data_IF_261403665998
#
_entry.id   IF_261403665998
#
_cell.length_a   1.000
_cell.length_b   1.000
_cell.length_c   1.000
_cell.angle_alpha   90.00
_cell.angle_beta   90.00
_cell.angle_gamma   90.00
#
_symmetry.space_group_name_H-M   'P 1'
#
loop_
_entity.id
_entity.type
_entity.pdbx_description
1 polymer ?
#
# COMPACT_ATOMS: atom_id res chain seq x y z
N UNK A 1 -16.31 22.99 -1.61
CA UNK A 1 -16.11 21.68 -0.84
C UNK A 1 -16.96 20.90 -2.02
N UNK A 2 -16.62 19.67 -2.67
CA UNK A 2 -17.26 18.56 -3.09
C UNK A 2 -17.37 18.06 -1.89
N UNK A 3 -18.71 17.95 -1.53
CA UNK A 3 -19.14 16.56 -0.70
C UNK A 3 -19.26 15.14 -1.81
N UNK A 4 -18.19 14.75 -1.74
CA UNK A 4 -18.02 13.26 -2.74
C UNK A 4 -18.31 12.50 -1.58
N UNK A 5 -18.70 12.32 -0.46
CA UNK A 5 -19.24 11.56 -0.11
C UNK A 5 -20.83 11.40 -0.15
N UNK A 6 -21.61 12.15 -1.02
CA UNK A 6 -22.95 12.07 -1.80
C UNK A 6 -23.02 11.79 -2.99
N UNK A 7 -21.48 11.04 -4.00
CA UNK A 7 -21.51 11.18 -5.53
C UNK A 7 -21.12 9.70 -5.62
N UNK A 8 -20.21 9.10 -4.60
CA UNK A 8 -20.18 7.67 -4.18
C UNK A 8 -20.92 6.91 -3.46
N UNK A 9 -21.97 7.36 -2.85
CA UNK A 9 -22.40 6.25 -1.77
C UNK A 9 -22.27 5.37 -0.95
N UNK A 10 -22.57 3.87 -1.21
CA UNK A 10 -22.30 2.96 -0.64
C UNK A 10 -20.92 2.80 -1.31
N UNK A 11 -20.66 3.20 -1.92
CA UNK A 11 -19.26 2.86 -2.60
C UNK A 11 -17.99 2.97 -2.15
N UNK A 12 -18.04 3.95 -0.85
CA UNK A 12 -17.10 4.09 -0.63
C UNK A 12 -16.80 3.07 0.83
N UNK A 13 -15.06 2.64 0.27
CA UNK A 13 -14.07 1.52 0.87
C UNK A 13 -13.62 2.09 2.09
N UNK A 14 -14.21 1.82 3.30
CA UNK A 14 -14.00 1.92 4.59
C UNK A 14 -12.61 1.12 4.72
N UNK A 15 -11.92 0.01 4.58
CA UNK A 15 -11.18 -0.11 5.01
C UNK A 15 -10.50 -1.43 3.98
N UNK A 16 -9.22 -1.43 3.77
CA UNK A 16 -8.47 -2.45 3.37
C UNK A 16 -7.71 -3.55 4.12
N UNK A 17 -7.46 -4.50 4.02
CA UNK A 17 -6.51 -5.71 5.10
C UNK A 17 -4.59 -5.46 4.59
N UNK A 18 -4.22 -5.00 5.51
CA UNK A 18 -2.62 -5.12 4.99
C UNK A 18 -2.26 -6.52 5.34
N UNK A 19 -1.34 -7.01 4.36
CA UNK A 19 -0.57 -7.98 4.32
C UNK A 19 1.04 -7.74 4.27
N UNK A 20 1.68 -8.60 5.21
CA UNK A 20 2.69 -8.74 5.21
C UNK A 20 3.71 -9.67 5.22
N UNK A 21 4.32 -9.93 3.85
CA UNK A 21 4.95 -10.95 2.67
C UNK A 21 6.32 -11.59 3.23
N UNK A 22 7.00 -11.20 4.11
CA UNK A 22 8.59 -11.51 4.16
C UNK A 22 8.87 -11.74 5.49
N UNK A 23 8.00 -11.83 6.60
CA UNK A 23 8.43 -12.36 7.56
C UNK A 23 7.90 -13.62 7.75
N UNK A 24 8.10 -14.20 9.10
CA UNK A 24 8.06 -16.01 9.06
C UNK A 24 6.89 -15.98 9.82
N UNK A 25 5.77 -14.85 9.83
CA UNK A 25 4.25 -15.08 10.15
C UNK A 25 3.87 -14.96 8.46
N UNK A 26 3.66 -14.94 7.49
CA UNK A 26 3.03 -15.44 5.88
C UNK A 26 1.45 -14.61 6.48
N UNK A 27 1.02 -13.33 5.94
CA UNK A 27 -0.13 -13.34 6.32
C UNK A 27 -0.93 -13.51 5.48
N UNK A 28 -2.32 -14.50 5.18
CA UNK A 28 -3.53 -14.68 4.50
C UNK A 28 -4.63 -15.42 5.00
N UNK A 29 -5.50 -15.27 4.07
CA UNK A 29 -7.21 -15.42 4.18
C UNK A 29 -6.95 -16.98 3.30
N UNK A 30 -7.96 -18.22 4.47
CA UNK A 30 -8.13 -19.39 3.37
C UNK A 30 -9.37 -19.79 4.06
N UNK A 31 -9.86 -20.64 2.99
CA UNK A 31 -10.85 -21.11 2.47
C UNK A 31 -10.67 -22.96 2.16
N UNK A 32 -12.03 -23.65 2.40
CA UNK A 32 -11.94 -24.67 1.32
C UNK A 32 -13.25 -25.00 1.26
N UNK A 33 -14.02 -25.28 0.07
CA UNK A 33 -15.38 -24.97 -0.08
C UNK A 33 -16.09 -26.62 -0.30
N UNK A 34 -17.19 -26.77 0.62
CA UNK A 34 -17.41 -27.81 1.06
C UNK A 34 -18.20 -28.65 -0.60
N UNK A 35 -18.12 -27.79 -1.59
CA UNK A 35 -19.09 -28.57 -2.42
C UNK A 35 -18.26 -27.88 -4.28
N UNK A 36 -18.34 -28.18 -4.99
CA UNK A 36 -17.46 -27.80 -6.51
C UNK A 36 -18.56 -26.51 -6.76
N UNK A 37 -18.33 -25.26 -7.35
CA UNK A 37 -19.10 -24.55 -7.93
C UNK A 37 -19.02 -24.49 -9.37
N UNK A 38 -18.98 -23.74 -10.30
CA UNK A 38 -18.69 -23.54 -11.28
C UNK A 38 -17.23 -23.07 -12.08
N UNK A 39 -16.41 -24.27 -12.02
CA UNK A 39 -14.07 -24.68 -12.68
C UNK A 39 -14.99 -24.09 -13.55
N UNK A 40 -15.50 -23.41 -14.61
CA UNK A 40 -15.49 -23.20 -15.97
C UNK A 40 -15.34 -21.75 -16.56
N UNK A 41 -16.30 -21.44 -15.18
CA UNK A 41 -16.85 -19.77 -15.54
C UNK A 41 -17.10 -19.17 -14.02
N UNK A 42 -16.02 -18.38 -13.77
CA UNK A 42 -16.35 -17.18 -12.44
C UNK A 42 -15.52 -15.98 -12.97
N UNK A 43 -15.42 -14.75 -11.97
CA UNK A 43 -14.98 -13.32 -11.94
C UNK A 43 -14.17 -13.48 -10.83
N UNK A 44 -13.03 -13.03 -10.43
CA UNK A 44 -12.23 -12.26 -9.36
C UNK A 44 -11.90 -10.93 -9.27
N UNK A 45 -12.24 -10.28 -8.05
CA UNK A 45 -12.32 -8.27 -8.46
C UNK A 45 -11.51 -8.52 -6.97
N UNK A 46 -10.55 -7.56 -7.04
CA UNK A 46 -10.36 -6.59 -6.39
C UNK A 46 -9.57 -5.65 -6.09
N UNK A 47 -9.39 -4.89 -5.08
CA UNK A 47 -8.37 -3.38 -5.32
C UNK A 47 -6.84 -4.08 -4.69
N UNK A 48 -5.69 -3.76 -5.29
CA UNK A 48 -4.21 -3.71 -4.22
C UNK A 48 -3.53 -1.88 -4.18
N UNK A 49 -2.68 -2.58 -3.31
CA UNK A 49 -2.11 -1.42 -3.61
C UNK A 49 -0.46 -2.05 -2.90
N UNK A 50 0.25 -2.21 -3.64
CA UNK A 50 1.86 -2.87 -3.36
C UNK A 50 2.76 -2.10 -2.49
N UNK A 51 3.17 -2.52 -1.55
CA UNK A 51 4.23 -1.81 -0.86
C UNK A 51 5.51 -2.12 -1.20
N UNK A 52 5.94 -3.71 -1.63
CA UNK A 52 7.16 -4.40 -1.92
C UNK A 52 7.51 -4.46 -3.44
N UNK A 53 7.18 -3.74 -4.21
CA UNK A 53 7.36 -3.84 -6.21
C UNK A 53 8.47 -4.76 -6.02
N UNK A 54 9.62 -5.43 -5.13
CA UNK A 54 10.90 -6.09 -5.67
C UNK A 54 10.53 -7.81 -4.96
N UNK A 55 9.12 -7.97 -4.58
CA UNK A 55 8.84 -8.84 -4.35
C UNK A 55 7.78 -9.74 -4.47
N UNK A 56 7.21 -11.06 -5.25
CA UNK A 56 6.02 -11.47 -5.62
C UNK A 56 5.27 -11.14 -4.16
N UNK A 57 4.12 -10.65 -5.17
CA UNK A 57 2.46 -10.28 -4.33
C UNK A 57 1.40 -10.98 -4.84
N UNK A 58 1.38 -12.24 -4.33
CA UNK A 58 -0.70 -13.17 -4.97
C UNK A 58 -1.59 -12.15 -3.97
N UNK A 59 -2.72 -12.51 -4.91
CA UNK A 59 -3.58 -12.06 -5.16
C UNK A 59 -4.82 -13.01 -4.14
N UNK A 60 -4.81 -13.94 -5.34
CA UNK A 60 -5.29 -15.13 -4.70
C UNK A 60 -5.48 -16.31 -5.78
N UNK A 61 -5.33 -17.17 -4.99
CA UNK A 61 -4.92 -18.90 -5.73
C UNK A 61 -5.78 -20.04 -4.93
N UNK A 62 -5.77 -20.88 -5.41
CA UNK A 62 -6.97 -22.57 -5.35
C UNK A 62 -5.44 -23.52 -5.75
N UNK A 63 -5.29 -24.15 -5.14
CA UNK A 63 -4.76 -26.02 -5.04
C UNK A 63 -5.13 -26.74 -4.31
N UNK A 64 -5.24 -28.00 -5.15
CA UNK A 64 -5.50 -29.20 -4.93
C UNK A 64 -4.26 -30.43 -5.38
N UNK A 65 -3.80 -30.26 -6.66
CA UNK A 65 -2.50 -31.04 -7.25
C UNK A 65 -1.60 -30.39 -7.85
N UNK A 66 -0.65 -30.54 -8.28
CA UNK A 66 0.27 -30.44 -9.35
C UNK A 66 0.04 -30.47 -10.89
N UNK A 67 -0.70 -29.88 -10.88
CA UNK A 67 -1.69 -29.87 -12.64
C UNK A 67 -2.28 -28.24 -12.48
N UNK A 68 -2.44 -28.39 -14.24
CA UNK A 68 -3.18 -27.17 -14.37
C UNK A 68 -4.57 -27.01 -14.50
N UNK A 69 -5.53 -27.83 -14.03
CA UNK A 69 -6.73 -27.53 -13.83
C UNK A 69 -6.88 -27.62 -12.29
N UNK A 70 -6.09 -28.41 -11.47
CA UNK A 70 -6.00 -27.91 -10.18
C UNK A 70 -4.91 -27.23 -8.97
N UNK A 71 -4.17 -26.36 -9.75
CA UNK A 71 -3.73 -25.10 -9.27
C UNK A 71 -3.44 -23.95 -10.08
N UNK A 72 -4.19 -22.75 -9.40
CA UNK A 72 -4.39 -21.58 -10.05
C UNK A 72 -3.82 -20.35 -9.25
N UNK A 73 -3.20 -19.14 -9.87
CA UNK A 73 -2.44 -18.31 -8.81
C UNK A 73 -2.80 -17.03 -9.74
N UNK A 74 -3.64 -15.64 -8.88
CA UNK A 74 -2.98 -14.35 -9.76
C UNK A 74 -2.22 -13.74 -8.82
N UNK A 75 -0.88 -13.40 -9.46
CA UNK A 75 -0.18 -12.57 -9.13
C UNK A 75 1.06 -11.77 -9.78
N UNK A 76 0.84 -10.75 -9.31
CA UNK A 76 2.29 -9.99 -9.34
C UNK A 76 3.79 -10.65 -9.39
N UNK A 77 4.12 -10.52 -10.18
CA UNK A 77 5.68 -11.26 -10.10
C UNK A 77 6.38 -9.75 -10.40
N UNK A 78 7.79 -10.14 -9.06
CA UNK A 78 8.99 -9.08 -9.10
C UNK A 78 9.81 -10.04 -10.44
N UNK A 79 9.87 -9.12 -11.65
CA UNK A 79 11.06 -9.51 -12.04
C UNK A 79 12.62 -8.76 -11.74
N UNK A 80 12.69 -8.01 -11.24
CA UNK A 80 13.53 -7.30 -10.22
C UNK A 80 13.71 -6.06 -10.70
N UNK A 81 14.63 -4.96 -10.11
CA UNK A 81 14.58 -3.45 -10.50
C UNK A 81 13.84 -2.86 -10.36
N UNK A 82 12.62 -3.28 -9.59
CA UNK A 82 11.48 -2.44 -9.36
C UNK A 82 10.30 -2.61 -10.52
N UNK A 83 11.09 -3.68 -11.79
CA UNK A 83 9.51 -4.38 -12.62
C UNK A 83 8.88 -5.28 -12.20
N UNK A 84 7.69 -5.57 -12.07
CA UNK A 84 6.98 -6.15 -12.11
C UNK A 84 5.63 -6.06 -13.19
N UNK A 85 5.27 -7.44 -13.29
CA UNK A 85 4.24 -7.84 -14.16
C UNK A 85 3.29 -8.51 -13.63
N UNK A 86 1.57 -8.59 -14.12
CA UNK A 86 1.33 -9.22 -13.33
C UNK A 86 0.67 -10.35 -14.59
N UNK A 87 0.14 -11.36 -13.86
CA UNK A 87 -0.08 -13.04 -14.03
C UNK A 87 -0.76 -13.80 -13.27
N UNK A 88 -1.73 -14.75 -14.71
CA UNK A 88 -2.62 -15.62 -14.12
C UNK A 88 -1.87 -16.93 -14.65
N UNK A 89 -1.81 -17.49 -13.67
CA UNK A 89 -1.13 -18.67 -13.49
C UNK A 89 -1.18 -20.04 -13.33
N UNK A 90 -1.50 -21.42 -14.11
CA UNK A 90 -1.66 -22.49 -13.41
C UNK A 90 -0.26 -23.38 -13.16
N UNK A 91 -0.30 -24.44 -13.03
CA UNK A 91 0.83 -25.35 -12.43
C UNK A 91 2.29 -25.24 -13.77
N UNK A 92 1.58 -25.77 -14.90
CA UNK A 92 2.58 -25.82 -16.12
C UNK A 92 1.74 -24.48 -16.96
N UNK A 93 1.00 -24.01 -16.83
CA UNK A 93 0.67 -22.70 -17.63
C UNK A 93 0.52 -21.36 -17.43
N UNK A 94 1.26 -20.72 -18.33
CA UNK A 94 0.84 -19.20 -18.28
C UNK A 94 -0.71 -19.02 -18.77
N UNK A 95 -1.10 -18.39 -18.36
CA UNK A 95 -2.62 -18.65 -18.85
C UNK A 95 -2.51 -16.85 -19.56
N UNK A 96 -2.15 -16.14 -18.97
CA UNK A 96 -1.61 -14.62 -19.28
C UNK A 96 -0.54 -13.94 -18.65
N UNK A 97 0.11 -13.43 -18.92
CA UNK A 97 1.65 -12.58 -18.53
C UNK A 97 0.99 -11.37 -18.91
N UNK A 98 1.40 -9.88 -18.45
CA UNK A 98 0.93 -8.63 -18.84
C UNK A 98 2.62 -7.74 -19.60
N UNK A 99 2.00 -7.41 -20.60
CA UNK A 99 3.78 -6.55 -20.76
C UNK A 99 3.74 -5.30 -20.11
N UNK A 100 2.68 -5.31 -19.37
CA UNK A 100 2.19 -3.66 -18.70
C UNK A 100 3.30 -4.14 -17.42
N UNK A 101 3.82 -3.19 -17.48
CA UNK A 101 5.08 -2.88 -15.53
C UNK A 101 4.04 -2.07 -14.77
N UNK A 102 4.08 -3.09 -13.56
CA UNK A 102 3.42 -2.65 -12.15
C UNK A 102 4.89 -1.35 -11.12
N UNK A 103 5.01 -0.43 -11.28
CA UNK A 103 6.04 -0.12 -10.57
C UNK A 103 5.73 1.37 -9.62
N UNK A 104 4.49 1.37 -9.06
CA UNK A 104 4.12 2.28 -8.68
C UNK A 104 3.89 2.02 -6.93
N UNK A 105 4.61 2.00 -6.16
CA UNK A 105 4.33 1.17 -4.52
C UNK A 105 3.23 2.09 -3.97
N UNK A 106 3.18 3.43 -3.89
CA UNK A 106 2.11 4.40 -3.81
C UNK A 106 0.53 4.34 -4.50
N UNK A 107 0.46 3.30 -5.59
CA UNK A 107 -1.46 3.51 -6.27
C UNK A 107 -2.03 2.21 -5.94
N UNK A 108 -3.38 2.64 -5.66
CA UNK A 108 -4.48 1.48 -5.63
C UNK A 108 -4.38 1.13 -7.37
N UNK A 109 -4.63 -0.10 -7.29
CA UNK A 109 -4.52 -0.95 -8.66
C UNK A 109 -6.19 -1.60 -8.68
N UNK A 110 -7.04 -1.54 -9.57
CA UNK A 110 -8.28 -2.38 -9.18
C UNK A 110 -8.35 -3.71 -10.29
N UNK A 111 -8.11 -4.92 -10.41
CA UNK A 111 -7.40 -6.23 -10.50
C UNK A 111 -8.96 -6.44 -11.09
N UNK A 112 -9.52 -6.98 -12.12
CA UNK A 112 -10.63 -8.22 -12.57
C UNK A 112 -10.09 -9.31 -13.29
N UNK A 113 -10.08 -10.10 -13.16
CA UNK A 113 -9.90 -11.26 -13.69
C UNK A 113 -11.24 -12.38 -13.97
N UNK A 114 -11.58 -12.16 -15.27
CA UNK A 114 -12.75 -13.17 -15.41
C UNK A 114 -12.59 -14.07 -16.96
N UNK A 115 -12.95 -15.48 -15.98
CA UNK A 115 -12.96 -16.41 -17.09
C UNK A 115 -14.41 -17.78 -17.33
N UNK A 116 -14.27 -17.97 -18.81
CA UNK A 116 -15.21 -18.70 -19.17
C UNK A 116 -14.58 -19.37 -20.48
N UNK A 117 -14.00 -20.62 -19.69
CA UNK A 117 -13.63 -21.72 -20.70
C UNK A 117 -14.02 -22.28 -21.84
N UNK A 118 -15.64 -22.36 -21.45
CA UNK A 118 -16.67 -22.60 -22.18
C UNK A 118 -16.45 -21.97 -24.02
N UNK A 119 -15.90 -20.87 -23.55
CA UNK A 119 -15.81 -19.99 -25.17
C UNK A 119 -14.87 -20.64 -26.15
N UNK A 120 -15.30 -20.13 -27.47
CA UNK A 120 -15.02 -21.00 -28.79
C UNK A 120 -13.59 -20.23 -29.01
N UNK A 121 -13.43 -18.68 -28.86
CA UNK A 121 -12.10 -18.44 -28.86
C UNK A 121 -11.72 -18.44 -27.62
N UNK A 122 -10.22 -18.51 -27.74
CA UNK A 122 -9.11 -19.14 -26.62
C UNK A 122 -8.54 -17.48 -25.29
N UNK A 123 -8.95 -16.51 -26.44
CA UNK A 123 -8.66 -15.02 -25.97
C UNK A 123 -9.96 -14.99 -25.02
N UNK A 124 -11.26 -15.05 -25.75
CA UNK A 124 -12.49 -14.89 -24.52
C UNK A 124 -12.45 -15.28 -23.28
N UNK A 125 -11.65 -17.27 -23.32
CA UNK A 125 -11.62 -17.54 -22.29
C UNK A 125 -11.00 -17.12 -20.82
N UNK A 126 -10.12 -16.12 -20.71
CA UNK A 126 -9.21 -15.50 -19.56
C UNK A 126 -9.16 -13.98 -19.82
N UNK A 127 -9.96 -13.09 -19.21
CA UNK A 127 -9.81 -11.61 -19.42
C UNK A 127 -9.44 -11.66 -18.36
N UNK A 128 -8.41 -10.18 -18.32
CA UNK A 128 -7.70 -9.62 -17.59
C UNK A 128 -8.47 -8.12 -17.72
N UNK A 129 -8.30 -6.93 -16.62
CA UNK A 129 -9.02 -5.71 -16.19
C UNK A 129 -7.70 -5.04 -15.42
N UNK A 130 -7.61 -3.91 -16.02
CA UNK A 130 -6.86 -3.09 -15.06
C UNK A 130 -7.12 -1.49 -15.11
N UNK A 131 -7.92 -1.46 -14.15
CA UNK A 131 -8.64 -0.16 -13.41
C UNK A 131 -9.28 0.00 -14.59
N UNK A 132 -10.07 -0.99 -14.72
CA UNK A 132 -11.56 -0.65 -15.56
C UNK A 132 -11.16 -0.61 -17.32
N UNK A 133 -9.81 -1.16 -17.58
CA UNK A 133 -9.62 -1.17 -19.24
C UNK A 133 -8.51 -2.77 -18.97
N UNK A 134 -9.70 -3.63 -19.88
CA UNK A 134 -9.08 -4.72 -20.71
C UNK A 134 -7.69 -4.33 -20.78
N UNK A 135 -7.09 -5.79 -20.37
CA UNK A 135 -5.39 -6.07 -20.83
C UNK A 135 -5.50 -6.78 -22.22
N UNK A 136 -4.36 -5.98 -23.26
CA UNK A 136 -4.48 -6.74 -24.53
C UNK A 136 -3.33 -7.10 -25.20
N UNK A 137 -2.24 -6.22 -24.05
CA UNK A 137 -1.09 -7.03 -24.72
C UNK A 137 0.14 -7.96 -23.67
N UNK A 138 -0.06 -8.62 -23.99
CA UNK A 138 0.65 -9.59 -23.36
C UNK A 138 2.07 -10.25 -24.03
N UNK A 139 2.92 -10.70 -22.83
CA UNK A 139 4.38 -11.24 -23.34
C UNK A 139 4.10 -13.06 -23.23
N UNK A 140 3.16 -13.44 -22.90
CA UNK A 140 2.47 -15.10 -22.90
C UNK A 140 1.06 -15.03 -22.74
N UNK A 141 0.72 -15.55 -23.73
CA UNK A 141 -1.28 -15.59 -24.32
C UNK A 141 -1.16 -17.11 -24.19
N UNK A 142 -1.12 -17.78 -23.05
CA UNK A 142 -1.27 -19.19 -23.09
C UNK A 142 -2.65 -19.73 -23.73
N UNK A 143 -2.65 -20.89 -24.29
CA UNK A 143 -3.87 -21.44 -25.07
C UNK A 143 -4.89 -22.29 -24.03
N UNK A 144 -5.94 -21.31 -23.35
CA UNK A 144 -6.46 -22.33 -22.09
C UNK A 144 -7.47 -23.09 -22.62
N UNK A 145 -7.70 -24.78 -22.30
CA UNK A 145 -8.31 -25.54 -23.55
C UNK A 145 -9.99 -25.01 -22.97
N UNK A 146 -10.54 -25.25 -24.58
CA UNK A 146 -11.75 -25.05 -24.26
C UNK A 146 -12.78 -26.09 -23.12
N UNK A 147 -13.30 -25.67 -22.13
CA UNK A 147 -14.38 -26.67 -21.37
C UNK A 147 -13.16 -27.36 -20.38
N UNK A 148 -11.70 -26.40 -20.14
CA UNK A 148 -10.66 -27.02 -18.85
C UNK A 148 -11.58 -26.38 -17.73
N UNK A 149 -11.29 -27.33 -16.79
CA UNK A 149 -11.90 -26.53 -15.46
C UNK A 149 -11.07 -26.01 -14.79
N UNK A 150 -10.84 -24.94 -14.10
CA UNK A 150 -9.85 -24.85 -13.71
C UNK A 150 -9.98 -25.11 -11.58
N UNK A 151 -8.89 -24.45 -11.11
CA UNK A 151 -8.97 -25.05 -9.76
C UNK A 151 -9.75 -23.71 -8.68
N UNK A 152 -9.76 -22.28 -9.38
CA UNK A 152 -11.40 -21.86 -8.48
C UNK A 152 -12.47 -22.77 -8.27
N UNK A 153 -13.03 -22.73 -7.41
CA UNK A 153 -14.59 -23.25 -7.57
C UNK A 153 -14.55 -24.70 -7.02
N UNK A 154 -12.73 -25.19 -6.77
CA UNK A 154 -12.73 -26.80 -6.57
C UNK A 154 -12.97 -26.86 -5.22
N UNK A 155 -13.27 -28.18 -4.65
CA UNK A 155 -13.29 -28.33 -3.31
C UNK A 155 -11.81 -28.56 -2.15
N UNK A 156 -10.93 -27.60 -3.01
CA UNK A 156 -9.77 -27.32 -2.89
C UNK A 156 -9.21 -26.10 -1.94
N UNK A 157 -8.66 -26.18 -1.58
CA UNK A 157 -8.14 -24.79 -0.58
C UNK A 157 -7.83 -23.86 -1.20
N UNK A 158 -8.20 -22.18 -1.34
CA UNK A 158 -8.28 -21.30 -1.84
C UNK A 158 -7.90 -20.48 -0.53
N UNK A 159 -6.88 -19.52 -0.54
CA UNK A 159 -5.96 -18.81 -0.31
C UNK A 159 -6.30 -17.14 -1.38
N UNK A 160 -6.83 -16.09 -0.03
CA UNK A 160 -6.13 -14.63 -0.24
C UNK A 160 -4.62 -14.24 0.07
N UNK A 161 -3.92 -13.57 -0.59
CA UNK A 161 -2.78 -13.00 0.03
C UNK A 161 -2.13 -13.81 -0.23
N UNK A 162 -1.14 -15.10 -0.62
CA UNK A 162 -0.54 -16.33 -0.77
C UNK A 162 -1.01 -16.94 -1.55
N UNK A 163 -0.07 -17.90 -2.19
CA UNK A 163 -0.04 -19.22 -2.78
C UNK A 163 -0.22 -20.57 -2.05
N UNK A 164 -1.14 -21.38 -2.83
CA UNK A 164 -1.98 -22.54 -2.00
C UNK A 164 -1.47 -23.65 -2.33
N UNK A 165 -0.48 -23.69 -2.83
CA UNK A 165 0.39 -24.92 -3.45
C UNK A 165 1.67 -25.14 -2.32
N UNK A 166 1.91 -23.54 -1.84
CA UNK A 166 3.08 -23.47 -0.45
C UNK A 166 2.86 -22.53 0.18
N UNK A 167 3.25 -21.78 1.31
CA UNK A 167 2.83 -20.54 1.94
C UNK A 167 3.62 -19.71 0.33
N UNK A 168 3.54 -19.51 0.19
CA UNK A 168 4.87 -18.32 -0.65
C UNK A 168 4.03 -17.41 -1.78
N UNK A 169 5.07 -16.74 -2.23
CA UNK A 169 4.77 -15.33 -2.45
C UNK A 169 3.59 -14.51 -2.05
N UNK A 170 3.66 -14.44 -0.84
CA UNK A 170 2.67 -13.56 0.18
C UNK A 170 2.90 -12.54 -0.69
N UNK A 171 1.44 -11.63 -0.45
CA UNK A 171 1.21 -10.40 -0.46
C UNK A 171 2.17 -9.71 0.65
N UNK A 172 2.33 -8.28 -0.33
CA UNK A 172 3.23 -7.16 0.56
C UNK A 172 2.93 -6.00 0.60
N UNK A 173 1.81 -5.67 1.05
CA UNK A 173 0.92 -4.23 0.67
C UNK A 173 -0.24 -4.83 1.00
N UNK A 174 -1.55 -3.79 0.51
CA UNK A 174 -3.21 -4.01 0.90
C UNK A 174 -3.80 -4.49 -0.08
N UNK A 175 -4.81 -5.12 0.27
CA UNK A 175 -5.59 -5.38 -0.35
C UNK A 175 -7.32 -5.23 0.22
N UNK A 176 -8.03 -5.02 -0.76
CA UNK A 176 -9.43 -4.05 0.10
C UNK A 176 -10.30 -4.74 -1.09
N UNK A 177 -11.90 -4.81 -1.25
CA UNK A 177 -12.70 -5.18 -1.31
C UNK A 177 -12.83 -6.08 -2.47
N UNK A 178 -12.62 -7.74 -1.76
CA UNK A 178 -11.97 -8.72 -2.26
C UNK A 178 -13.76 -9.76 -3.01
N UNK A 179 -14.18 -9.67 -4.33
CA UNK A 179 -15.23 -10.26 -4.94
C UNK A 179 -15.10 -11.38 -5.98
N UNK A 180 -15.69 -12.83 -5.31
CA UNK A 180 -15.84 -13.48 -6.38
C UNK A 180 -16.69 -14.19 -6.89
N UNK A 181 -17.41 -14.04 -7.89
CA UNK A 181 -18.46 -14.38 -8.30
C UNK A 181 -18.12 -15.84 -9.21
N UNK A 182 -19.34 -16.49 -8.79
CA UNK A 182 -19.41 -18.15 -8.93
C UNK A 182 -20.48 -18.10 -10.59
N UNK A 183 -19.92 -19.12 -11.25
CA UNK A 183 -21.02 -19.13 -12.44
C UNK A 183 -21.03 -17.62 -13.16
N UNK A 184 -20.16 -16.65 -13.25
CA UNK A 184 -20.15 -15.83 -14.22
C UNK A 184 -19.38 -14.95 -14.59
N UNK A 185 -18.86 -14.56 -15.82
CA UNK A 185 -17.79 -14.00 -16.79
C UNK A 185 -18.20 -12.39 -16.48
N UNK A 186 -18.03 -11.56 -16.09
CA UNK A 186 -18.18 -10.10 -15.59
C UNK A 186 -17.03 -9.51 -16.03
N UNK A 187 -17.37 -8.02 -16.89
CA UNK A 187 -16.63 -7.05 -17.18
C UNK A 187 -16.09 -5.93 -15.72
N UNK A 188 -15.07 -4.98 -15.84
CA UNK A 188 -14.96 -4.75 -14.61
C UNK A 188 -15.95 -3.59 -14.06
N UNK A 189 -17.31 -2.91 -14.88
CA UNK A 189 -17.97 -2.54 -14.86
C UNK A 189 -19.07 -2.92 -13.70
N UNK A 190 -19.58 -3.79 -13.35
CA UNK A 190 -19.88 -4.50 -12.25
C UNK A 190 -19.17 -4.33 -10.94
N UNK A 191 -17.76 -3.77 -10.42
CA UNK A 191 -17.33 -3.92 -9.58
C UNK A 191 -16.54 -2.12 -9.60
N UNK A 192 -16.70 -1.15 -10.53
CA UNK A 192 -16.14 0.46 -10.37
C UNK A 192 -16.80 1.16 -11.91
N UNK A 193 -16.58 1.93 -12.02
CA UNK A 193 -17.19 3.52 -13.31
C UNK A 193 -15.97 3.89 -12.76
N UNK A 194 -16.15 4.51 -14.26
CA UNK A 194 -15.12 5.96 -14.83
C UNK A 194 -15.90 7.36 -13.60
N UNK A 195 -15.09 7.27 -12.90
CA UNK A 195 -15.54 9.42 -12.61
C UNK A 195 -15.94 10.50 -14.02
N UNK A 196 -17.31 10.78 -13.88
CA UNK A 196 -16.99 11.66 -15.42
C UNK A 196 -16.53 12.86 -15.33
N UNK A 197 -16.27 13.50 -13.63
CA UNK A 197 -15.49 14.86 -13.89
C UNK A 197 -14.04 14.57 -13.18
N UNK A 198 -13.23 13.59 -13.09
CA UNK A 198 -12.08 13.55 -12.87
C UNK A 198 -11.60 12.63 -13.63
N UNK A 199 -12.36 11.90 -14.51
CA UNK A 199 -11.91 10.45 -15.23
C UNK A 199 -11.01 9.33 -14.37
N UNK A 200 -11.51 9.49 -13.52
CA UNK A 200 -10.48 8.69 -12.68
C UNK A 200 -11.50 7.03 -12.28
N UNK A 201 -10.82 5.77 -12.67
CA UNK A 201 -11.44 4.37 -12.60
C UNK A 201 -12.06 4.54 -10.90
N UNK A 202 -12.94 4.57 -10.37
CA UNK A 202 -13.80 4.59 -8.76
C UNK A 202 -14.12 2.85 -8.59
N UNK A 203 -14.00 2.45 -7.30
CA UNK A 203 -15.01 1.38 -6.59
C UNK A 203 -16.53 1.56 -7.16
N UNK A 204 -16.86 0.50 -7.48
CA UNK A 204 -18.77 0.38 -7.16
C UNK A 204 -19.12 -1.21 -6.71
N UNK A 205 -19.81 -1.00 -5.09
CA UNK A 205 -20.42 -2.09 -5.13
C UNK A 205 -21.34 -3.21 -6.12
N UNK A 206 -20.55 -4.40 -5.43
CA UNK A 206 -21.32 -5.65 -6.69
C UNK A 206 -22.56 -5.70 -5.80
N UNK A 207 -24.12 -5.86 -6.55
CA UNK A 207 -25.36 -5.57 -6.13
C UNK A 207 -25.74 -7.28 -6.78
N UNK A 208 -25.01 -8.02 -7.67
CA UNK A 208 -25.47 -9.09 -8.14
C UNK A 208 -25.31 -10.31 -7.50
N UNK A 209 -26.02 -11.59 -8.03
CA UNK A 209 -25.53 -13.15 -7.56
C UNK A 209 -24.32 -13.65 -7.14
N UNK A 210 -24.05 -13.77 -6.18
CA UNK A 210 -22.70 -14.35 -6.06
C UNK A 210 -22.33 -15.95 -6.52
N UNK A 211 -23.39 -16.93 -6.56
CA UNK A 211 -23.14 -17.96 -6.57
C UNK A 211 -22.94 -18.35 -5.40
N UNK A 212 -22.49 -19.95 -5.85
CA UNK A 212 -23.03 -21.03 -4.88
C UNK A 212 -21.53 -20.54 -3.73
N UNK A 213 -20.36 -20.62 -4.49
CA UNK A 213 -19.10 -20.37 -3.24
C UNK A 213 -18.59 -18.74 -3.81
N UNK A 214 -19.06 -18.28 -4.08
CA UNK A 214 -18.91 -16.98 -4.41
C UNK A 214 -18.72 -16.04 -3.26
N UNK A 215 -17.84 -14.86 -2.65
CA UNK A 215 -18.01 -14.41 -1.35
C UNK A 215 -17.36 -12.71 -1.87
N UNK A 216 -18.18 -11.94 -0.34
CA UNK A 216 -17.36 -10.33 -0.29
C UNK A 216 -16.46 -10.25 0.59
N UNK A 217 -15.33 -9.73 0.85
CA UNK A 217 -14.75 -9.82 1.79
C UNK A 217 -14.27 -8.14 1.34
N UNK A 218 -14.76 -7.28 2.54
CA UNK A 218 -14.91 -5.98 2.24
C UNK A 218 -14.02 -5.39 3.87
N UNK A 219 -13.36 -6.09 4.49
CA UNK A 219 -12.94 -5.74 5.85
C UNK A 219 -13.44 -4.87 7.01
N UNK A 220 -14.16 -4.69 6.42
CA UNK A 220 -14.98 -2.87 7.69
C UNK A 220 -14.82 -3.99 8.88
N UNK A 221 -15.51 -4.86 9.61
CA UNK A 221 -15.68 -5.33 10.51
C UNK A 221 -14.43 -5.69 11.05
N UNK A 222 -13.43 -5.09 12.15
CA UNK A 222 -12.24 -5.17 12.59
C UNK A 222 -12.64 -5.30 14.47
N UNK A 223 -13.36 -6.02 15.01
CA UNK A 223 -13.75 -6.25 16.05
C UNK A 223 -12.99 -7.42 16.54
N UNK A 224 -12.72 -7.73 15.28
CA UNK A 224 -11.93 -9.16 16.35
C UNK A 224 -10.79 -9.84 15.26
N UNK A 225 -9.82 -10.54 14.86
CA UNK A 225 -8.69 -10.77 13.84
C UNK A 225 -10.01 -11.86 12.96
N UNK A 226 -10.51 -12.42 13.78
CA UNK A 226 -11.61 -13.65 13.03
C UNK A 226 -12.78 -12.79 12.37
N UNK A 227 -13.29 -11.46 12.56
CA UNK A 227 -14.26 -10.84 11.70
C UNK A 227 -13.48 -10.43 10.67
N UNK A 228 -12.08 -10.05 10.41
CA UNK A 228 -11.80 -9.63 9.09
C UNK A 228 -11.99 -10.90 7.89
N UNK A 229 -12.25 -12.03 7.75
CA UNK A 229 -12.40 -13.30 7.32
C UNK A 229 -14.05 -13.07 6.85
N UNK A 230 -14.61 -12.34 7.29
CA UNK A 230 -16.63 -12.58 7.41
C UNK A 230 -16.72 -12.35 6.00
N UNK A 231 -17.21 -13.23 5.28
CA UNK A 231 -18.07 -12.92 3.74
C UNK A 231 -19.22 -11.96 3.85
N UNK A 232 -19.00 -10.69 3.40
CA UNK A 232 -20.55 -9.84 3.75
C UNK A 232 -21.49 -10.38 2.30
N UNK A 233 -21.11 -11.33 1.67
CA UNK A 233 -22.68 -11.58 0.76
C UNK A 233 -23.29 -12.39 1.21
N UNK A 234 -24.55 -13.01 0.46
CA UNK A 234 -25.80 -13.68 1.09
C UNK A 234 -25.12 -15.03 1.45
N UNK A 235 -23.96 -15.80 0.68
CA UNK A 235 -23.63 -16.83 0.97
C UNK A 235 -23.03 -17.96 2.58
N UNK A 236 -22.20 -16.54 3.18
CA UNK A 236 -21.77 -16.82 4.38
C UNK A 236 -20.29 -17.91 4.08
N UNK A 237 -19.51 -17.50 2.86
CA UNK A 237 -18.50 -18.31 2.12
C UNK A 237 -17.35 -17.75 3.27
N UNK A 238 -17.19 -17.44 4.58
CA UNK A 238 -15.86 -16.82 5.21
C UNK A 238 -14.65 -17.39 5.35
N UNK A 239 -14.17 -16.74 5.57
CA UNK A 239 -12.43 -17.36 5.04
C UNK A 239 -11.57 -17.32 6.86
N UNK A 240 -10.87 -18.34 7.20
CA UNK A 240 -10.07 -18.29 8.04
C UNK A 240 -8.67 -17.27 7.94
N UNK A 241 -8.64 -16.51 9.05
CA UNK A 241 -7.65 -15.71 8.93
C UNK A 241 -6.71 -16.23 9.70
N UNK A 242 -5.09 -16.08 8.85
CA UNK A 242 -3.85 -16.60 9.42
C UNK A 242 -2.79 -15.63 9.73
N UNK A 243 -2.12 -15.24 10.74
CA UNK A 243 -0.99 -14.19 11.10
C UNK A 243 -1.66 -12.72 10.85
N UNK A 244 -2.57 -12.73 10.77
CA UNK A 244 -3.59 -11.33 10.35
C UNK A 244 -3.96 -10.80 11.81
N UNK A 245 -3.59 -9.34 12.57
CA UNK A 245 -4.38 -9.04 13.30
C UNK A 245 -5.31 -7.84 13.27
N UNK A 246 -5.85 -7.33 14.29
CA UNK A 246 -7.25 -6.35 13.78
C UNK A 246 -6.20 -4.94 13.78
N UNK A 247 -5.25 -4.87 13.96
CA UNK A 247 -4.20 -3.57 13.44
C UNK A 247 -3.98 -3.88 11.94
N UNK A 248 -3.90 -4.93 11.63
CA UNK A 248 -3.84 -4.77 9.64
C UNK A 248 -4.91 -4.03 9.09
N UNK A 249 -5.79 -4.02 10.14
CA UNK A 249 -6.94 -3.63 9.05
C UNK A 249 -7.18 -1.54 9.02
N UNK A 250 -6.93 -1.37 7.87
CA UNK A 250 -6.73 -0.08 8.23
C UNK A 250 -7.90 0.79 6.85
N UNK A 251 -7.63 2.10 7.29
CA UNK A 251 -8.44 3.10 6.46
C UNK A 251 -7.70 3.54 5.46
N UNK A 252 -6.37 3.16 5.40
CA UNK A 252 -5.89 3.32 4.08
C UNK A 252 -6.23 2.45 2.68
N UNK A 253 -7.27 3.04 1.47
CA UNK A 253 -8.26 2.61 0.71
C UNK A 253 -7.94 3.31 -0.48
N UNK A 254 -8.51 2.28 -1.87
CA UNK A 254 -8.99 3.24 -3.60
C UNK A 254 -9.60 4.63 -2.83
N UNK A 255 -10.16 5.02 -2.35
CA UNK A 255 -11.45 5.99 -2.03
C UNK A 255 -10.23 7.12 -0.95
N UNK A 256 -9.58 6.99 -0.60
CA UNK A 256 -8.47 7.39 0.78
C UNK A 256 -7.51 7.15 0.97
N UNK A 257 -6.32 7.24 -0.15
CA UNK A 257 -4.94 6.89 0.11
C UNK A 257 -4.28 7.62 1.13
N UNK A 258 -3.62 6.81 1.66
CA UNK A 258 -2.44 7.22 2.73
C UNK A 258 -1.28 7.79 1.97
N UNK A 259 -0.20 8.14 2.68
CA UNK A 259 0.95 8.23 2.67
C UNK A 259 1.22 6.80 3.08
N UNK A 260 2.76 6.82 2.77
CA UNK A 260 3.67 5.71 3.44
C UNK A 260 5.06 6.26 2.48
N UNK A 261 6.04 5.36 3.76
CA UNK A 261 7.29 5.37 2.74
C UNK A 261 7.78 5.10 1.31
N UNK A 262 8.13 5.72 0.83
CA UNK A 262 8.09 5.77 -0.35
C UNK A 262 10.16 4.59 -1.01
N UNK A 263 10.10 3.90 -1.23
CA UNK A 263 10.81 2.59 -1.68
C UNK A 263 12.06 3.46 -2.77
N UNK A 264 11.17 3.69 -3.71
CA UNK A 264 12.03 4.48 -4.52
C UNK A 264 12.13 5.96 -4.75
N UNK A 265 11.90 6.80 -3.95
CA UNK A 265 12.31 8.06 -3.95
C UNK A 265 13.60 8.34 -2.58
N UNK A 266 14.69 8.23 -2.47
CA UNK A 266 15.40 7.70 -1.75
C UNK A 266 16.43 9.28 -1.92
N UNK A 267 17.03 9.80 -0.97
CA UNK A 267 18.33 10.49 -1.27
C UNK A 267 19.59 9.84 -1.74
N UNK A 268 20.37 10.66 -2.31
CA UNK A 268 21.80 10.15 -2.61
C UNK A 268 22.86 10.35 -1.79
N UNK A 269 23.31 9.01 -1.01
CA UNK A 269 24.49 9.01 -0.29
C UNK A 269 25.98 9.93 -0.44
N UNK A 270 26.39 10.24 0.10
CA UNK A 270 27.87 10.93 -0.22
C UNK A 270 28.69 10.18 -0.80
N UNK A 271 29.13 9.23 -0.84
CA UNK A 271 29.24 8.19 -1.43
C UNK A 271 28.94 8.01 -3.49
N UNK A 272 27.75 9.00 -3.29
CA UNK A 272 27.19 8.40 -4.86
C UNK A 272 26.25 7.12 -5.13
N UNK A 273 26.02 6.50 -4.14
CA UNK A 273 25.27 5.57 -4.06
C UNK A 273 23.81 5.79 -3.43
N UNK A 274 22.92 5.22 -4.02
CA UNK A 274 21.26 5.75 -3.56
C UNK A 274 21.89 4.87 -1.79
N UNK A 275 21.03 5.54 -1.54
CA UNK A 275 20.24 5.33 0.06
C UNK A 275 19.44 4.10 0.04
N UNK A 276 19.55 2.46 1.16
CA UNK A 276 19.21 1.49 1.13
C UNK A 276 18.47 1.22 2.51
N UNK A 277 17.22 0.81 2.44
CA UNK A 277 16.63 0.28 3.29
C UNK A 277 15.85 -0.48 3.59
N UNK A 278 15.26 -1.80 4.24
CA UNK A 278 14.31 -2.81 4.51
C UNK A 278 13.32 -1.68 4.83
N UNK A 279 12.02 -2.24 3.88
CA UNK A 279 10.57 -1.60 3.77
C UNK A 279 9.78 -2.97 4.62
N UNK A 280 8.76 -2.75 5.59
CA UNK A 280 7.58 -3.80 5.98
C UNK A 280 6.23 -2.73 6.26
N UNK A 281 5.49 -3.68 6.89
CA UNK A 281 4.28 -2.99 7.23
C UNK A 281 3.78 -2.45 6.45
N UNK A 282 3.64 -2.97 5.06
CA UNK A 282 2.71 -1.72 4.02
C UNK A 282 3.88 -0.66 3.63
N UNK A 283 5.24 -0.44 4.02
CA UNK A 283 5.99 0.45 4.09
C UNK A 283 5.76 1.64 4.94
N UNK A 284 5.23 1.07 5.85
CA UNK A 284 4.82 1.92 7.31
C UNK A 284 5.99 1.62 8.34
N UNK A 285 6.96 0.54 8.19
CA UNK A 285 8.14 0.28 8.89
C UNK A 285 9.60 0.70 7.67
N UNK A 286 10.45 1.08 8.51
CA UNK A 286 11.30 1.45 7.78
C UNK A 286 12.86 1.19 8.53
N UNK A 287 13.71 -0.06 7.73
CA UNK A 287 14.97 0.03 8.76
C UNK A 287 16.13 0.44 7.82
N UNK A 288 17.09 1.28 8.09
CA UNK A 288 17.93 1.78 7.34
C UNK A 288 19.13 0.85 7.37
N UNK A 289 20.06 0.78 6.53
CA UNK A 289 21.04 -0.27 6.02
C UNK A 289 22.30 0.17 6.14
N UNK A 290 22.97 1.24 6.20
CA UNK A 290 23.96 2.00 5.62
C UNK A 290 24.04 3.49 6.37
N UNK A 291 25.08 4.07 5.92
CA UNK A 291 25.40 5.73 6.74
C UNK A 291 25.12 6.30 5.75
N UNK A 292 24.05 7.98 6.10
CA UNK A 292 23.41 8.74 5.51
C UNK A 292 22.32 7.88 4.66
N UNK A 293 21.34 7.40 4.79
CA UNK A 293 20.57 6.49 4.20
C UNK A 293 19.16 7.66 4.79
N UNK A 294 18.95 8.39 3.34
CA UNK A 294 17.60 9.11 3.50
C UNK A 294 16.39 8.63 2.71
N UNK A 295 15.05 8.37 3.19
CA UNK A 295 13.64 7.96 2.55
C UNK A 295 12.94 9.14 2.46
N UNK A 296 11.95 9.76 1.44
CA UNK A 296 10.77 10.43 1.85
C UNK A 296 9.40 9.41 1.77
N UNK A 297 8.15 10.37 1.95
CA UNK A 297 7.06 10.10 1.95
C UNK A 297 6.55 9.91 0.36
N UNK A 298 5.57 9.41 -0.07
CA UNK A 298 4.94 9.19 -1.06
C UNK A 298 4.17 10.14 -1.37
N UNK A 299 3.84 11.08 -0.49
CA UNK A 299 2.98 12.60 -1.08
C UNK A 299 3.80 13.84 -0.22
N UNK A 300 3.99 14.36 -0.58
CA UNK A 300 4.25 15.88 -0.54
C UNK A 300 2.83 17.27 -0.35
N UNK A 301 3.55 18.35 0.00
CA UNK A 301 2.09 18.97 0.25
C UNK A 301 2.72 20.52 0.09
N UNK A 302 2.08 21.14 -0.66
CA UNK A 302 2.72 23.15 -0.30
C UNK A 302 1.73 23.57 0.00
N UNK A 303 1.08 23.21 0.73
CA UNK A 303 -0.25 24.38 1.60
C UNK A 303 -1.34 23.46 2.91
N UNK A 304 -1.44 24.02 3.43
CA UNK A 304 -2.33 23.49 4.59
C UNK A 304 -1.67 23.37 6.15
N UNK A 305 -2.56 22.52 6.93
CA UNK A 305 -2.04 21.87 8.35
C UNK A 305 -1.54 20.57 7.94
N UNK A 306 -1.06 20.00 8.34
CA UNK A 306 -0.33 18.33 7.94
C UNK A 306 0.08 17.70 9.68
N UNK A 307 -0.36 16.64 9.82
CA UNK A 307 0.14 16.06 11.21
C UNK A 307 0.50 14.47 10.77
N UNK A 308 1.49 14.48 11.20
CA UNK A 308 1.77 12.46 10.95
C UNK A 308 2.75 12.37 12.45
N UNK A 309 3.20 11.20 12.78
CA UNK A 309 3.88 10.64 14.12
C UNK A 309 4.58 9.47 13.68
N UNK A 310 5.86 9.97 13.94
CA UNK A 310 7.13 8.62 13.77
C UNK A 310 7.39 8.35 15.54
N UNK A 311 7.50 6.54 15.13
CA UNK A 311 7.79 6.21 16.51
C UNK A 311 9.35 5.92 16.02
N UNK A 312 10.80 5.75 16.73
CA UNK A 312 11.93 5.65 16.92
C UNK A 312 11.86 4.12 17.33
N UNK A 313 11.83 3.23 16.52
CA UNK A 313 12.37 1.61 16.87
C UNK A 313 13.67 1.55 17.36
N UNK A 314 14.57 2.51 16.87
CA UNK A 314 15.99 2.68 17.07
C UNK A 314 16.25 4.24 16.81
N UNK A 315 16.59 4.33 18.50
CA UNK A 315 16.34 6.17 18.30
C UNK A 315 18.00 6.72 18.00
N UNK A 316 18.75 6.16 17.98
CA UNK A 316 20.30 6.66 17.77
C UNK A 316 20.49 6.90 16.24
N UNK A 317 21.22 8.26 16.03
CA UNK A 317 21.55 8.23 14.89
C UNK A 317 20.63 8.70 13.96
N UNK A 318 19.50 8.73 14.38
CA UNK A 318 18.15 8.89 13.53
C UNK A 318 18.13 10.78 12.93
N UNK A 319 17.34 10.57 12.04
CA UNK A 319 16.71 12.01 11.23
C UNK A 319 15.31 11.60 11.17
N UNK A 320 14.64 12.43 11.32
CA UNK A 320 12.89 13.17 11.30
C UNK A 320 12.65 13.96 11.46
N UNK A 321 11.62 14.22 10.27
CA UNK A 321 10.82 15.49 9.98
C UNK A 321 10.46 15.70 8.66
N UNK A 322 10.53 17.04 8.09
CA UNK A 322 10.32 17.30 6.72
C UNK A 322 11.49 17.86 5.98
N UNK A 323 11.39 17.82 4.70
CA UNK A 323 12.37 18.50 3.85
C UNK A 323 11.66 19.38 3.03
N UNK A 324 12.09 20.51 1.92
CA UNK A 324 12.23 20.70 0.65
C UNK A 324 12.20 19.88 -0.32
N UNK A 325 11.37 19.34 -1.04
CA UNK A 325 11.11 18.41 -1.96
C UNK A 325 12.10 18.56 -3.28
N UNK A 326 12.65 20.12 -3.64
CA UNK A 326 13.60 20.18 -4.53
C UNK A 326 14.33 19.90 -4.16
N UNK A 327 14.98 20.31 -3.17
CA UNK A 327 16.18 19.96 -2.36
C UNK A 327 16.47 18.47 -2.19
N UNK A 328 15.69 17.60 -1.68
CA UNK A 328 15.87 16.03 -1.78
C UNK A 328 15.91 15.90 -2.97
N UNK A 329 15.06 15.71 -4.34
CA UNK A 329 15.69 15.66 -5.64
C UNK A 329 16.95 15.93 -6.41
N UNK A 330 17.34 17.54 -6.56
CA UNK A 330 18.47 17.81 -6.66
C UNK A 330 19.26 17.09 -6.27
N UNK A 331 19.76 16.52 -5.45
CA UNK A 331 20.81 15.95 -4.86
C UNK A 331 21.89 17.32 -3.66
N UNK A 332 20.99 18.65 -3.80
CA UNK A 332 21.44 19.43 -3.27
C UNK A 332 21.40 18.88 -1.23
N UNK A 333 20.84 18.06 -1.57
CA UNK A 333 20.60 17.01 -0.16
C UNK A 333 21.66 16.46 0.55
N UNK A 334 22.87 16.92 0.60
CA UNK A 334 24.02 16.31 0.29
C UNK A 334 24.55 16.35 1.87
N UNK A 335 24.77 15.89 2.50
CA UNK A 335 25.48 15.99 3.87
C UNK A 335 26.97 15.72 3.72
N UNK A 336 27.86 17.12 3.87
CA UNK A 336 29.22 16.33 4.21
C UNK A 336 29.45 16.08 5.73
N UNK A 337 29.02 14.71 5.47
CA UNK A 337 29.92 13.66 6.32
C UNK A 337 29.36 13.21 7.29
N UNK A 338 28.07 13.88 7.83
CA UNK A 338 27.45 14.17 9.54
C UNK A 338 25.59 13.91 9.13
N UNK A 339 25.48 13.31 7.68
CA UNK A 339 23.79 12.86 7.95
C UNK A 339 23.09 13.81 8.14
N UNK A 340 21.59 13.65 7.75
CA UNK A 340 20.24 14.51 8.05
C UNK A 340 20.25 15.42 8.83
N UNK A 341 21.50 15.95 9.70
CA UNK A 341 21.39 17.01 11.24
C UNK A 341 21.74 18.06 10.58
N UNK A 342 22.89 18.19 9.43
CA UNK A 342 23.51 19.44 9.06
C UNK A 342 23.01 19.51 7.53
N UNK A 343 21.99 18.82 6.75
CA UNK A 343 21.09 19.07 5.62
C UNK A 343 20.84 20.50 5.49
N UNK A 344 20.67 21.30 4.54
CA UNK A 344 19.76 22.05 3.84
C UNK A 344 18.66 22.12 3.99
N UNK A 345 16.96 22.42 4.28
CA UNK A 345 16.05 22.29 3.68
C UNK A 345 15.34 21.05 4.91
N UNK A 346 16.55 20.01 5.70
CA UNK A 346 15.96 19.39 6.52
C UNK A 346 14.83 20.26 7.47
N UNK A 347 13.87 19.85 8.53
CA UNK A 347 13.53 21.17 9.38
C UNK A 347 12.48 19.28 10.76
N UNK A 348 13.37 19.35 11.16
CA UNK A 348 12.88 18.28 12.25
C UNK A 348 13.68 17.73 13.53
N UNK A 349 14.05 16.60 14.00
CA UNK A 349 14.51 16.03 14.98
C UNK A 349 15.90 14.96 14.23
N UNK A 350 16.91 15.13 15.38
CA UNK A 350 17.83 14.40 14.88
C UNK A 350 18.27 13.69 16.37
N UNK A 351 19.36 13.09 15.93
CA UNK A 351 20.67 12.49 17.37
C UNK A 351 21.56 12.81 16.69
N UNK A 352 22.61 13.45 17.15
CA UNK A 352 23.77 13.35 16.40
C UNK A 352 25.29 13.38 17.66
N UNK A 353 26.10 12.37 17.80
CA UNK A 353 26.96 12.30 18.53
C UNK A 353 26.46 11.89 19.86
N UNK A 354 25.68 11.54 20.15
CA UNK A 354 25.01 11.43 21.69
C UNK A 354 23.65 12.22 22.10
N UNK A 355 23.69 13.00 20.97
CA UNK A 355 23.15 14.43 21.87
C UNK A 355 21.67 14.58 20.41
N UNK A 356 20.43 14.67 21.25
CA UNK A 356 19.27 15.19 20.70
C UNK A 356 19.21 16.56 20.37
N UNK A 357 18.93 16.90 19.37
CA UNK A 357 18.91 17.82 18.49
C UNK A 357 17.45 18.39 17.77
N UNK A 358 17.27 19.61 17.73
CA UNK A 358 16.44 19.86 16.81
C UNK A 358 17.06 20.52 15.34
N UNK A 359 16.59 20.19 14.40
CA UNK A 359 17.09 20.48 12.97
C UNK A 359 16.42 21.76 12.65
N UNK A 360 16.93 22.91 11.73
CA UNK A 360 15.91 24.02 11.25
C UNK A 360 17.00 24.15 9.84
N UNK A 361 16.87 24.09 8.93
CA UNK A 361 17.39 24.30 7.46
C UNK A 361 18.92 24.74 7.84
N UNK A 362 19.57 23.31 7.95
CA UNK A 362 21.41 23.24 8.39
C UNK A 362 21.55 23.63 9.93
N UNK A 363 20.98 24.52 10.32
CA UNK A 363 21.10 24.76 11.87
C UNK A 363 20.56 23.60 13.11
N UNK A 364 21.31 23.41 14.16
CA UNK A 364 21.06 22.44 15.19
C UNK A 364 21.08 23.84 16.52
N UNK A 365 19.82 23.24 17.41
CA UNK A 365 20.00 23.85 18.80
C UNK A 365 19.59 22.35 19.97
N UNK A 366 19.98 22.55 20.62
CA UNK A 366 19.62 21.58 21.52
C UNK A 366 18.76 20.58 21.93
N UNK A 367 17.71 19.93 21.77
CA UNK A 367 16.19 19.31 22.26
C UNK A 367 16.70 19.84 23.68
N UNK A 368 14.99 20.17 23.61
CA UNK A 368 15.09 19.90 25.63
C UNK A 368 14.72 18.71 26.33
N UNK A 369 14.50 17.62 25.38
CA UNK A 369 14.61 16.14 25.91
C UNK A 369 15.47 15.40 25.05
N UNK A 370 16.06 14.41 25.93
CA UNK A 370 16.40 12.72 25.06
C UNK A 370 16.10 12.35 24.41
N UNK A 371 15.95 11.84 23.35
CA UNK A 371 15.19 10.79 22.41
C UNK A 371 16.15 9.48 22.66
N UNK A 372 15.10 8.43 22.86
CA UNK A 372 14.82 7.15 23.19
C UNK A 372 14.22 6.27 22.08
N UNK A 373 14.69 5.08 22.13
CA UNK A 373 14.24 3.98 21.80
C UNK A 373 12.23 3.94 21.91
N UNK A 374 11.89 3.21 21.06
CA UNK A 374 10.19 3.29 21.22
C UNK A 374 9.29 5.14 21.54
N UNK A 375 10.61 5.73 21.71
CA UNK A 375 9.43 7.48 21.47
C UNK A 375 8.76 7.50 20.08
N UNK A 376 7.77 8.02 20.34
CA UNK A 376 7.01 8.47 19.00
C UNK A 376 7.04 10.62 19.37
N UNK A 377 7.50 10.70 18.33
CA UNK A 377 8.08 11.92 17.47
C UNK A 377 6.66 12.70 16.93
N UNK A 378 6.01 13.58 17.00
CA UNK A 378 4.58 14.21 16.78
C UNK A 378 5.12 15.18 15.71
N UNK A 379 4.91 15.64 14.52
CA UNK A 379 5.05 16.62 13.67
C UNK A 379 3.99 17.64 13.28
N UNK A 380 3.79 18.40 13.96
CA UNK A 380 2.64 19.45 13.06
C UNK A 380 3.21 20.48 12.60
N UNK A 381 2.78 20.37 10.92
CA UNK A 381 3.20 21.21 9.92
C UNK A 381 2.23 22.46 9.43
N UNK A 382 2.36 23.67 9.72
CA UNK A 382 1.35 24.58 9.49
C UNK A 382 2.50 25.27 8.14
N UNK A 383 2.32 24.40 6.72
CA UNK A 383 2.74 25.48 5.34
C UNK A 383 2.30 26.96 5.36
N UNK A 384 1.19 27.45 5.69
CA UNK A 384 0.89 28.29 5.51
C UNK A 384 1.11 29.78 6.47
N UNK A 385 1.15 29.31 7.06
CA UNK A 385 2.12 30.33 8.18
C UNK A 385 3.38 29.83 8.35
N UNK A 386 4.42 28.73 7.57
CA UNK A 386 5.76 28.67 7.79
C UNK A 386 5.84 28.60 9.30
N UNK A 387 5.67 27.57 9.85
CA UNK A 387 5.40 26.74 11.46
C UNK A 387 5.58 25.62 11.21
N UNK A 388 6.30 24.72 12.47
CA UNK A 388 6.51 23.25 12.53
C UNK A 388 6.38 23.26 13.98
N UNK A 389 5.75 22.54 14.61
CA UNK A 389 5.47 22.53 16.01
C UNK A 389 5.87 20.58 15.57
N UNK A 390 6.54 20.69 16.82
CA UNK A 390 7.94 19.45 17.08
C UNK A 390 7.27 18.82 18.46
N UNK A 391 6.84 17.30 18.63
CA UNK A 391 5.95 16.80 19.98
C UNK A 391 6.89 15.75 20.48
N UNK A 392 6.98 15.88 21.54
CA UNK A 392 7.74 13.85 22.01
C UNK A 392 7.12 13.55 23.27
N UNK A 393 6.53 12.05 22.73
CA UNK A 393 5.72 11.48 23.83
C UNK A 393 4.39 12.46 23.90
N UNK A 394 3.73 13.27 23.07
CA UNK A 394 2.32 13.73 23.10
C UNK A 394 2.86 15.41 24.19
N UNK A 395 3.65 15.80 23.85
CA UNK A 395 4.44 17.19 24.55
C UNK A 395 5.03 18.02 23.79
N UNK A 396 4.58 19.57 23.69
CA UNK A 396 5.44 20.11 22.98
C UNK A 396 6.94 20.53 22.98
N UNK A 397 7.89 20.24 22.28
CA UNK A 397 9.25 20.55 22.42
C UNK A 397 9.41 21.58 22.17
N UNK A 398 9.82 21.97 20.84
CA UNK A 398 9.99 22.92 19.93
C UNK A 398 8.71 23.41 18.60
N UNK A 399 9.09 24.81 18.79
CA UNK A 399 8.39 25.35 17.20
C UNK A 399 9.72 25.99 16.35
N UNK A 400 9.28 25.15 14.74
CA UNK A 400 10.30 26.63 14.11
C UNK A 400 9.45 27.06 13.65
N UNK A 401 9.87 28.43 13.04
CA UNK A 401 8.72 29.60 12.45
C UNK A 401 9.84 30.02 11.27
N UNK A 402 9.30 30.96 10.71
CA UNK A 402 9.73 31.27 9.33
C UNK A 402 10.58 30.36 7.97
N UNK A 403 9.63 29.74 8.56
CA UNK A 403 9.95 28.39 7.50
C UNK A 403 9.31 29.13 5.50
N UNK A 404 10.11 29.23 4.71
CA UNK A 404 9.54 29.08 3.43
C UNK A 404 8.64 29.01 2.74
N UNK A 405 7.80 29.25 1.81
CA UNK A 405 6.69 28.54 0.52
C UNK A 405 7.19 27.86 -0.08
N UNK A 406 6.84 27.12 -0.07
CA UNK A 406 7.52 25.57 -1.07
C UNK A 406 6.78 24.73 -0.90
N UNK A 407 6.98 23.25 -1.53
CA UNK A 407 6.36 21.84 -1.68
C UNK A 407 7.38 21.29 -0.57
N UNK A 408 6.86 20.68 0.24
CA UNK A 408 7.49 19.70 1.56
C UNK A 408 6.72 17.98 1.63
N UNK A 409 8.19 17.37 1.56
CA UNK A 409 7.92 15.63 2.07
C UNK A 409 8.26 15.41 3.39
N UNK A 410 7.58 14.96 3.81
CA UNK A 410 7.98 13.83 5.07
C UNK A 410 8.82 13.07 5.24
N UNK A 411 10.47 13.02 6.01
CA UNK A 411 11.43 12.41 5.76
C UNK A 411 11.88 11.54 6.61
N UNK A 412 12.92 10.64 6.74
CA UNK A 412 13.83 9.71 7.76
C UNK A 412 15.08 9.36 7.03
N UNK A 413 15.80 9.36 7.65
CA UNK A 413 17.20 8.93 7.76
C UNK A 413 17.67 8.62 8.92
N UNK A 414 19.76 8.69 8.39
CA UNK A 414 20.43 8.50 9.41
C UNK A 414 21.50 9.22 9.39
N UNK A 415 22.68 9.57 10.12
CA UNK A 415 24.09 10.00 10.51
C UNK A 415 25.00 9.08 10.20
N UNK A 416 25.02 7.86 10.58
CA UNK A 416 26.03 7.32 10.91
C UNK A 416 25.95 5.43 10.64
N UNK A 417 26.53 4.68 10.77
CA UNK A 417 26.90 3.32 10.66
C UNK A 417 25.98 2.41 11.79
N UNK A 418 25.41 3.19 12.62
CA UNK A 418 24.53 2.32 12.92
C UNK A 418 22.77 2.72 12.27
N UNK A 419 22.10 1.48 11.59
CA UNK A 419 21.20 1.48 11.35
C UNK A 419 19.76 2.14 12.23
N UNK A 420 19.39 3.09 11.83
CA UNK A 420 17.91 3.70 12.60
C UNK A 420 17.02 2.84 12.23
N UNK A 421 15.94 3.01 12.70
CA UNK A 421 14.84 2.18 12.21
C UNK A 421 13.25 3.29 12.87
N UNK A 422 12.51 2.94 12.35
CA UNK A 422 11.26 3.78 12.31
C UNK A 422 10.10 3.38 11.81
N UNK A 423 8.61 3.91 12.69
CA UNK A 423 7.48 3.90 12.08
C UNK A 423 6.80 4.83 11.85
N UNK A 424 6.05 4.77 10.79
CA UNK A 424 5.56 6.15 10.52
C UNK A 424 4.13 5.85 10.01
N UNK A 425 2.90 7.08 11.04
CA UNK A 425 1.55 6.65 10.77
C UNK A 425 1.12 8.22 10.11
N UNK A 426 0.47 8.58 9.33
CA UNK A 426 -0.08 9.27 8.62
C UNK A 426 -1.29 9.31 8.95
N UNK A 427 -2.23 8.70 9.27
CA UNK A 427 -3.11 8.40 10.32
C UNK A 427 -4.24 7.30 9.68
N UNK A 428 -3.34 6.60 9.13
CA UNK A 428 -4.13 5.28 7.88
C UNK A 428 -4.52 4.22 9.83
N UNK A 429 -3.57 4.61 10.60
CA UNK A 429 -3.98 4.01 12.08
C UNK A 429 -4.22 5.28 13.11
N UNK A 430 -5.04 4.59 13.99
CA UNK A 430 -5.54 5.74 15.07
C UNK A 430 -3.89 6.42 15.30
N UNK A 431 -3.64 7.91 15.85
CA UNK A 431 -2.39 8.11 16.24
C UNK A 431 -2.52 7.85 17.80
N UNK A 432 -1.19 7.81 18.20
CA UNK A 432 -0.73 7.18 19.36
C UNK A 432 -1.00 8.98 20.62
N UNK A 433 -0.84 9.92 20.16
CA UNK A 433 -0.88 11.16 20.57
C UNK A 433 -2.15 11.67 19.83
N UNK A 434 -2.84 12.96 21.03
CA UNK A 434 -3.59 13.40 20.13
C UNK A 434 -2.94 14.75 19.42
N UNK A 435 -3.95 14.51 18.14
CA UNK A 435 -3.85 15.17 16.68
C UNK A 435 -3.93 16.90 17.14
N UNK A 436 -3.10 17.92 17.27
CA UNK A 436 -3.57 19.06 16.91
C UNK A 436 -4.51 19.44 16.44
N UNK A 437 -5.55 20.39 17.10
CA UNK A 437 -6.55 21.05 16.41
C UNK A 437 -6.06 21.72 15.42
N UNK A 438 -7.01 21.56 14.25
CA UNK A 438 -7.17 22.08 12.73
C UNK A 438 -6.00 21.57 11.85
N UNK A 439 -5.38 20.20 12.19
CA UNK A 439 -4.36 19.83 11.32
C UNK A 439 -4.94 18.43 10.98
N UNK A 440 -4.24 18.02 9.74
CA UNK A 440 -4.99 16.91 8.93
C UNK A 440 -3.80 16.12 8.17
N UNK A 441 -4.51 14.59 8.47
CA UNK A 441 -3.86 13.44 7.95
C UNK A 441 -3.55 13.39 6.70
N UNK A 442 -2.42 12.97 5.98
CA UNK A 442 -1.62 13.19 4.79
C UNK A 442 -2.32 12.04 4.25
N UNK A 443 -3.32 12.02 3.21
CA UNK A 443 -4.19 11.41 2.54
C UNK A 443 -5.08 11.99 1.65
N UNK A 444 -5.26 11.37 0.31
CA UNK A 444 -5.51 11.93 -0.64
C UNK A 444 -6.92 12.26 -0.47
N UNK A 445 -7.81 12.35 0.25
CA UNK A 445 -9.08 13.05 0.25
C UNK A 445 -8.78 14.27 1.48
N UNK A 446 -7.61 14.88 1.78
CA UNK A 446 -7.62 16.02 2.88
C UNK A 446 -6.14 16.88 1.53
N UNK A 447 -5.85 15.93 0.83
CA UNK A 447 -5.27 17.15 -0.13
C UNK A 447 -5.79 18.45 -1.16
N UNK A 448 -5.77 19.76 -0.68
CA UNK A 448 -6.53 20.77 -2.04
C UNK A 448 -7.03 19.75 -2.81
N UNK A 449 -7.82 20.02 -3.33
CA UNK A 449 -8.51 20.21 -4.64
C UNK A 449 -8.24 21.59 -5.20
N UNK A 450 -7.34 21.24 -6.93
CA UNK A 450 -6.71 22.27 -7.50
C UNK A 450 -8.18 22.66 -8.15
N UNK A 451 -8.76 24.05 -7.77
CA UNK A 451 -10.06 24.71 -8.39
C UNK A 451 -9.47 25.42 -9.42
N UNK A 452 -8.79 24.92 -10.22
CA UNK A 452 -8.14 25.44 -11.86
C UNK A 452 -8.66 24.14 -12.67
N UNK A 453 -9.98 24.23 -12.77
CA UNK A 453 -10.86 23.51 -14.04
C UNK A 453 -10.60 24.53 -14.96
N UNK A 454 -9.43 24.50 -15.47
CA UNK A 454 -9.74 25.08 -16.92
C UNK A 454 -10.59 24.56 -17.55
N UNK A 455 -11.15 25.54 -18.37
CA UNK A 455 -12.42 25.80 -19.48
C UNK A 455 -12.29 24.76 -20.52
#
# INVERSE_FOLDING_TARGET
TITSDSALGDAKIQRSLRFTGEDSNDHYLQRTPSSAGNRQVCTFSCWTKRSNISVNHCLASAYSANNDSDNISLTFRSLGSGNCEFRVVGYNYNFRITNRLFRDPSAWFHVVVAFDTTQSSADDRVKVYINGVQETSFSTSGNVTQNMNIAFNDTSVHRIGTQSNAISNTADGYIAEVNFIDGYQYDPSYFGFTDPVTNIWMPKRYEGTYGTNGYYLDFSDNSSAAALGIDKSPNGNDFTVNNIAVTDSMIDTPTNNFATFNPILRGPRNNGTDSSGTFSEGNLKLVLNGTGDDFAATMSVSSGKWYHEVKLITAQNHGAGWTLLDDFTSGDFKSSTSGIVNEDGHLGTAESGGSSVIVNDGSTSAASVSFSDDDIIGFAFNIDDGSLQIYHNGSLISTITGIAAGTYVPIVGDDSSTDASFEINFGQQPFTHTQPTGYRKLCSRNLPVETSIIR
#
